data_IF_585883145861
#
_entry.id   IF_585883145861
#
_cell.length_a   1.000
_cell.length_b   1.000
_cell.length_c   1.000
_cell.angle_alpha   90.00
_cell.angle_beta   90.00
_cell.angle_gamma   90.00
#
_symmetry.space_group_name_H-M   'P 1'
#
loop_
_entity.id
_entity.type
_entity.pdbx_description
1 polymer ?
#
# COMPACT_ATOMS: atom_id res chain seq x y z
N UNK A 1 -3.45 -23.00 18.78
CA UNK A 1 -3.86 -23.85 19.45
C UNK A 1 -4.43 -23.72 20.58
N UNK A 2 -4.78 -23.42 21.55
CA UNK A 2 -5.79 -23.00 23.09
C UNK A 2 -4.49 -22.71 24.13
N UNK A 3 -3.18 -23.81 24.12
CA UNK A 3 -2.02 -23.37 24.69
C UNK A 3 -0.68 -21.84 24.13
N UNK A 4 -0.95 -22.01 22.78
CA UNK A 4 -0.31 -20.92 22.31
C UNK A 4 -1.10 -19.46 22.52
N UNK A 5 -2.42 -19.83 22.35
CA UNK A 5 -3.21 -18.37 22.68
C UNK A 5 -3.17 -17.68 23.90
N UNK A 6 -2.46 -18.61 25.00
CA UNK A 6 -2.65 -18.21 26.29
C UNK A 6 -1.27 -17.51 26.24
N UNK A 7 -0.16 -17.98 25.93
CA UNK A 7 1.01 -17.15 25.80
C UNK A 7 1.33 -15.86 24.71
N UNK A 8 0.85 -16.15 23.58
CA UNK A 8 0.13 -15.27 22.70
C UNK A 8 -0.71 -14.02 23.31
N UNK A 9 -1.24 -14.27 23.37
CA UNK A 9 -2.34 -13.02 24.55
C UNK A 9 -1.44 -12.07 25.76
N UNK A 10 -0.50 -12.65 25.77
CA UNK A 10 0.18 -11.77 27.14
C UNK A 10 0.61 -10.85 25.99
N UNK A 11 1.32 -10.73 24.70
CA UNK A 11 1.73 -10.07 24.05
C UNK A 11 0.90 -9.10 23.63
N UNK A 12 -0.16 -9.68 22.82
CA UNK A 12 -1.52 -9.02 22.06
C UNK A 12 -1.89 -7.97 22.79
N UNK A 13 -2.54 -8.20 24.21
CA UNK A 13 -2.88 -7.69 25.42
C UNK A 13 -2.16 -6.85 26.04
N UNK A 14 -0.99 -7.49 25.77
CA UNK A 14 0.37 -6.32 26.96
C UNK A 14 0.54 -6.57 28.05
N UNK A 15 -0.07 -8.20 28.44
CA UNK A 15 -0.67 -8.06 30.20
C UNK A 15 0.48 -8.29 31.25
N UNK A 16 2.09 -7.89 30.55
CA UNK A 16 3.29 -8.01 31.26
C UNK A 16 4.17 -6.92 31.08
N UNK A 17 4.75 -6.10 31.87
CA UNK A 17 5.79 -5.36 31.45
C UNK A 17 7.30 -5.45 31.20
N UNK A 18 7.32 -6.68 31.10
CA UNK A 18 8.71 -7.06 30.95
C UNK A 18 8.78 -8.59 29.82
N UNK A 19 8.87 -7.22 28.53
CA UNK A 19 8.86 -8.16 27.59
C UNK A 19 10.46 -8.61 26.74
N UNK A 20 10.52 -10.22 26.55
CA UNK A 20 11.85 -10.68 25.79
C UNK A 20 11.82 -10.16 24.57
N UNK A 21 11.18 -9.48 23.89
CA UNK A 21 11.43 -8.25 22.78
C UNK A 21 12.09 -7.30 23.01
N UNK A 22 12.80 -6.77 22.97
CA UNK A 22 13.86 -5.68 23.34
C UNK A 22 13.26 -4.19 22.37
N UNK A 23 12.59 -4.46 21.58
CA UNK A 23 12.38 -4.20 20.25
C UNK A 23 10.95 -2.97 21.24
N UNK A 24 10.06 -3.72 22.11
CA UNK A 24 9.09 -2.99 22.32
C UNK A 24 9.50 -2.08 23.20
N UNK A 25 8.78 -0.78 23.05
CA UNK A 25 9.30 0.68 23.55
C UNK A 25 7.67 0.77 24.78
N UNK A 26 7.68 0.43 26.03
CA UNK A 26 7.05 0.58 26.98
C UNK A 26 6.69 2.08 27.10
N UNK A 27 7.20 2.96 26.49
CA UNK A 27 6.70 4.70 26.71
C UNK A 27 5.65 4.78 25.78
N UNK A 28 5.55 4.24 24.39
CA UNK A 28 4.80 3.95 23.55
C UNK A 28 3.48 2.95 23.72
N UNK A 29 3.42 2.30 24.17
CA UNK A 29 2.32 0.92 24.32
C UNK A 29 1.04 1.86 24.66
N UNK A 30 1.36 2.98 25.59
CA UNK A 30 -0.22 3.79 25.48
C UNK A 30 -1.18 4.16 24.05
N UNK A 31 -0.04 4.08 23.14
CA UNK A 31 -0.35 4.22 21.33
C UNK A 31 -1.07 3.31 20.99
N UNK A 32 -0.85 2.50 21.56
CA UNK A 32 -1.79 0.75 21.09
C UNK A 32 -2.91 0.86 21.45
N UNK A 33 -3.96 0.14 20.56
CA UNK A 33 -5.21 0.73 20.36
C UNK A 33 -6.00 -0.96 19.72
N UNK A 34 -7.33 -1.54 20.23
CA UNK A 34 -7.91 -2.38 19.96
C UNK A 34 -8.70 -2.03 19.08
N UNK A 35 -8.95 -2.47 18.13
CA UNK A 35 -10.12 -2.39 16.85
C UNK A 35 -11.35 -3.08 16.88
N UNK A 36 -11.26 -4.29 18.32
CA UNK A 36 -12.17 -5.02 18.49
C UNK A 36 -12.85 -4.57 19.77
N UNK A 37 -14.31 -3.54 19.51
CA UNK A 37 -14.71 -3.14 20.93
C UNK A 37 -15.57 -3.97 21.58
N UNK A 38 -15.33 -5.15 22.20
CA UNK A 38 -15.56 -6.21 22.79
C UNK A 38 -15.31 -6.07 24.37
N UNK A 39 -15.96 -6.84 25.01
CA UNK A 39 -15.39 -6.57 26.43
C UNK A 39 -14.38 -7.73 26.66
N UNK A 40 -13.90 -7.67 27.53
CA UNK A 40 -12.92 -8.31 28.06
C UNK A 40 -11.53 -8.97 27.18
N UNK A 41 -10.66 -9.59 27.67
CA UNK A 41 -9.20 -9.96 26.89
C UNK A 41 -9.52 -10.93 25.85
N UNK A 42 -8.58 -10.98 24.84
CA UNK A 42 -8.26 -11.89 23.63
C UNK A 42 -8.50 -13.19 24.34
N UNK A 43 -8.26 -13.87 25.20
CA UNK A 43 -8.49 -15.20 25.81
C UNK A 43 -10.04 -15.60 26.28
N UNK A 44 -10.59 -14.55 26.92
CA UNK A 44 -11.74 -14.08 27.64
C UNK A 44 -12.85 -14.23 26.29
N UNK A 45 -12.57 -13.63 25.33
CA UNK A 45 -13.86 -13.32 24.46
C UNK A 45 -13.26 -15.07 23.19
N UNK A 46 -12.38 -15.23 23.47
CA UNK A 46 -12.47 -16.25 22.63
C UNK A 46 -12.20 -17.81 23.30
N UNK A 47 -12.97 -17.57 24.36
CA UNK A 47 -13.20 -19.08 25.63
C UNK A 47 -14.99 -18.46 25.64
N UNK A 48 -15.57 -17.31 25.19
CA UNK A 48 -16.90 -17.34 25.24
C UNK A 48 -17.03 -17.46 23.46
N UNK A 49 -16.30 -17.20 22.48
CA UNK A 49 -16.80 -18.09 21.58
C UNK A 49 -16.83 -19.13 20.87
N UNK A 50 -15.98 -20.12 21.71
CA UNK A 50 -15.47 -21.62 21.62
C UNK A 50 -16.82 -22.34 22.47
N UNK A 51 -17.63 -21.77 23.43
CA UNK A 51 -18.62 -22.26 24.06
C UNK A 51 -19.92 -22.12 22.93
N UNK A 52 -20.07 -21.12 22.26
CA UNK A 52 -21.51 -20.76 21.21
C UNK A 52 -21.08 -21.88 19.98
N UNK A 53 -19.84 -22.17 19.69
CA UNK A 53 -19.31 -23.25 18.54
C UNK A 53 -19.22 -24.46 18.88
N UNK A 54 -19.58 -25.46 18.22
CA UNK A 54 -18.61 -27.03 17.83
C UNK A 54 -17.45 -26.88 18.08
N UNK A 55 -16.32 -27.09 19.14
CA UNK A 55 -14.60 -27.37 19.06
C UNK A 55 -14.95 -28.74 19.24
N UNK A 56 -14.08 -29.71 18.55
CA UNK A 56 -13.14 -30.85 18.57
C UNK A 56 -12.69 -31.11 19.40
N UNK A 57 -13.16 -32.08 20.74
CA UNK A 57 -12.24 -32.46 21.86
C UNK A 57 -10.45 -33.21 21.43
N UNK A 58 -9.99 -32.19 21.22
CA UNK A 58 -8.40 -32.68 20.11
C UNK A 58 -7.18 -31.93 21.09
N UNK A 59 -6.29 -32.33 21.20
CA UNK A 59 -5.28 -30.62 21.62
C UNK A 59 -4.72 -30.11 20.78
N UNK A 60 -4.87 -30.54 19.29
CA UNK A 60 -4.07 -29.80 18.39
C UNK A 60 -5.13 -29.03 17.63
N UNK A 61 -5.98 -28.76 18.13
CA UNK A 61 -7.33 -28.21 17.21
C UNK A 61 -7.08 -26.52 17.04
N UNK A 62 -7.01 -26.36 16.03
CA UNK A 62 -6.71 -24.73 15.67
C UNK A 62 -7.51 -23.78 16.08
N UNK A 63 -7.94 -23.30 17.05
CA UNK A 63 -9.16 -22.72 18.00
C UNK A 63 -8.99 -21.12 17.33
N UNK A 64 -8.35 -20.92 17.18
CA UNK A 64 -7.53 -19.26 16.64
C UNK A 64 -6.91 -19.13 15.61
N UNK A 65 -7.28 -18.13 14.27
CA UNK A 65 -6.16 -18.05 13.57
C UNK A 65 -5.77 -16.57 13.66
N UNK A 66 -4.45 -16.05 13.23
CA UNK A 66 -4.17 -14.99 13.12
C UNK A 66 -3.22 -14.50 11.94
N UNK A 67 -3.96 -13.15 11.75
CA UNK A 67 -3.40 -12.16 10.13
C UNK A 67 -2.39 -11.41 11.01
N UNK A 68 -1.15 -11.24 10.69
CA UNK A 68 -0.63 -9.65 11.07
C UNK A 68 -0.40 -8.85 9.88
N UNK A 69 -0.75 -7.69 10.06
CA UNK A 69 -1.09 -6.78 8.98
C UNK A 69 -0.21 -5.56 9.26
N UNK A 70 1.13 -5.61 8.49
CA UNK A 70 1.91 -4.62 8.50
C UNK A 70 1.36 -2.61 7.96
N UNK A 71 1.55 -2.09 8.39
CA UNK A 71 1.44 -0.67 7.91
C UNK A 71 2.35 -0.73 6.74
N UNK A 72 2.04 -0.21 5.23
CA UNK A 72 2.20 0.09 3.93
C UNK A 72 3.78 0.75 4.28
N UNK A 73 4.91 0.99 3.49
CA UNK A 73 6.21 2.33 3.78
C UNK A 73 5.76 3.28 3.00
N UNK A 74 4.58 3.70 2.23
CA UNK A 74 4.02 4.91 1.63
C UNK A 74 3.03 5.29 2.79
N UNK A 75 2.65 4.27 3.48
CA UNK A 75 1.83 5.64 4.59
C UNK A 75 2.82 5.78 6.08
N UNK A 76 3.77 5.20 6.07
CA UNK A 76 5.12 5.58 7.28
C UNK A 76 5.20 7.17 7.65
N UNK A 77 5.36 8.12 6.48
CA UNK A 77 5.03 9.56 6.84
C UNK A 77 3.52 10.42 7.24
N UNK A 78 2.47 9.25 6.60
CA UNK A 78 1.00 9.90 6.48
C UNK A 78 0.70 10.30 8.09
N UNK A 79 -0.32 10.88 8.01
CA UNK A 79 -0.88 11.19 9.45
C UNK A 79 -1.33 9.94 10.09
N UNK A 80 -1.81 10.28 11.72
CA UNK A 80 -2.02 9.19 12.69
C UNK A 80 -3.33 8.88 12.10
N UNK A 81 -4.24 9.53 11.45
CA UNK A 81 -5.29 9.34 11.03
C UNK A 81 -5.47 8.92 9.86
N UNK A 82 -4.11 8.76 9.12
CA UNK A 82 -4.77 7.93 7.64
C UNK A 82 -3.90 6.36 8.15
N UNK A 83 -2.90 6.89 8.65
CA UNK A 83 -2.60 4.96 9.48
C UNK A 83 -3.83 4.61 9.97
N UNK A 84 -4.51 4.85 11.09
CA UNK A 84 -5.76 4.32 11.62
C UNK A 84 -6.57 4.04 10.64
N UNK A 85 -6.53 4.82 10.07
CA UNK A 85 -7.84 4.51 8.20
C UNK A 85 -7.84 3.59 7.96
N UNK A 86 -6.12 3.09 7.59
CA UNK A 86 -6.18 1.97 6.84
C UNK A 86 -6.03 0.96 7.53
N UNK A 87 -5.80 0.68 8.84
CA UNK A 87 -6.15 -0.59 10.10
C UNK A 87 -7.38 -0.54 10.07
N UNK A 88 -8.38 0.72 10.03
CA UNK A 88 -10.05 0.46 10.71
C UNK A 88 -10.47 -0.41 9.32
N UNK A 89 -10.26 -0.04 7.81
CA UNK A 89 -11.09 -0.28 6.73
C UNK A 89 -10.28 -1.98 6.13
N UNK A 90 -9.01 -2.47 6.56
CA UNK A 90 -8.55 -3.72 7.38
C UNK A 90 -9.52 -4.53 8.02
N UNK A 91 -9.83 -3.90 9.17
CA UNK A 91 -10.02 -4.62 10.10
C UNK A 91 -11.78 -4.90 9.48
N UNK A 92 -12.36 -3.93 8.85
CA UNK A 92 -13.72 -4.13 8.08
C UNK A 92 -13.52 -5.19 7.29
N UNK A 93 -12.76 -5.05 6.42
CA UNK A 93 -12.49 -6.30 5.33
C UNK A 93 -12.55 -7.57 6.01
N UNK A 94 -11.47 -7.90 7.17
CA UNK A 94 -11.37 -9.25 7.76
C UNK A 94 -12.66 -9.51 8.15
N UNK A 95 -12.96 -8.88 9.07
CA UNK A 95 -14.22 -9.29 10.11
C UNK A 95 -15.18 -9.68 9.16
N UNK A 96 -15.78 -9.03 7.90
CA UNK A 96 -16.52 -9.57 7.08
C UNK A 96 -16.29 -10.97 6.66
N UNK A 97 -14.76 -11.22 5.76
CA UNK A 97 -14.34 -12.27 5.82
C UNK A 97 -14.75 -13.14 6.14
N UNK A 98 -14.41 -12.61 7.68
CA UNK A 98 -14.16 -14.34 8.56
C UNK A 98 -15.29 -14.28 9.29
N UNK A 99 -16.46 -14.14 9.01
CA UNK A 99 -17.78 -14.74 9.91
C UNK A 99 -18.48 -13.65 10.51
N UNK A 100 -18.06 -12.36 10.59
CA UNK A 100 -18.63 -11.21 11.35
C UNK A 100 -17.83 -11.01 12.86
N UNK A 101 -18.14 -9.80 13.13
CA UNK A 101 -17.81 -9.37 14.53
C UNK A 101 -17.57 -10.62 15.69
N UNK A 102 -18.90 -11.00 15.37
CA UNK A 102 -18.57 -12.98 16.79
C UNK A 102 -17.87 -13.57 16.88
N UNK A 103 -17.00 -13.98 15.80
CA UNK A 103 -15.54 -14.62 15.35
C UNK A 103 -14.24 -13.90 15.42
N UNK A 104 -14.51 -12.52 15.60
CA UNK A 104 -13.45 -11.55 15.65
C UNK A 104 -12.54 -11.73 17.73
N UNK A 105 -11.27 -11.79 18.00
CA UNK A 105 -10.93 -12.06 19.44
C UNK A 105 -10.59 -10.93 19.73
N UNK A 106 -9.41 -10.42 18.61
CA UNK A 106 -8.65 -9.35 18.69
C UNK A 106 -8.02 -8.64 17.79
N UNK A 107 -7.96 -7.36 17.39
CA UNK A 107 -7.23 -6.59 16.45
C UNK A 107 -6.47 -5.60 17.06
N UNK A 108 -5.59 -5.89 17.86
CA UNK A 108 -4.61 -5.21 18.45
C UNK A 108 -3.70 -4.54 17.54
N UNK A 109 -3.36 -3.24 17.62
CA UNK A 109 -2.73 -1.71 16.98
C UNK A 109 -2.15 -2.13 17.59
N UNK A 110 -0.47 -2.79 17.23
CA UNK A 110 0.85 -2.38 17.95
C UNK A 110 1.58 -0.75 17.74
N UNK A 111 1.51 0.18 18.27
CA UNK A 111 2.71 0.96 17.43
C UNK A 111 3.91 1.76 18.30
N UNK A 112 4.26 0.66 19.12
CA UNK A 112 5.47 0.18 20.34
C UNK A 112 6.17 -0.42 19.88
N UNK A 113 6.33 -0.95 18.76
CA UNK A 113 7.33 -1.87 17.95
C UNK A 113 7.99 -1.02 16.98
N UNK A 114 8.89 -1.75 15.83
CA UNK A 114 9.69 -0.89 14.70
C UNK A 114 8.71 -0.82 13.40
N UNK A 115 7.51 -1.16 13.58
CA UNK A 115 6.79 -0.58 12.32
C UNK A 115 5.35 -0.49 12.83
N UNK A 116 4.64 -0.09 12.89
CA UNK A 116 2.44 -0.37 13.42
C UNK A 116 2.09 -1.73 12.45
N UNK A 117 1.78 -2.66 13.30
CA UNK A 117 0.94 -3.24 12.66
C UNK A 117 -0.28 -4.21 13.40
N UNK A 118 -1.05 -4.53 12.85
CA UNK A 118 -2.12 -5.38 13.52
C UNK A 118 -1.81 -6.82 13.76
N UNK A 119 -2.55 -7.19 14.94
CA UNK A 119 -2.88 -8.46 14.88
C UNK A 119 -4.19 -8.94 15.00
N UNK A 120 -4.75 -9.66 14.18
CA UNK A 120 -6.23 -9.89 13.65
C UNK A 120 -6.50 -11.29 14.31
N UNK A 121 -6.82 -11.62 15.18
CA UNK A 121 -7.48 -12.64 15.61
C UNK A 121 -8.90 -13.24 15.75
N UNK A 122 -8.71 -14.49 14.79
CA UNK A 122 -10.36 -14.61 14.70
C UNK A 122 -10.46 -16.14 15.29
N UNK A 123 -11.78 -16.80 15.44
CA UNK A 123 -12.08 -18.49 16.02
C UNK A 123 -12.61 -18.54 14.18
N UNK A 124 -12.16 -19.51 13.55
CA UNK A 124 -12.10 -20.03 12.30
C UNK A 124 -13.21 -20.96 12.47
N UNK A 125 -14.84 -20.55 12.38
CA UNK A 125 -15.88 -21.02 12.02
C UNK A 125 -16.74 -21.35 10.81
N UNK A 126 -17.19 -22.65 10.70
CA UNK A 126 -17.79 -22.99 9.40
C UNK A 126 -19.09 -23.75 10.23
N UNK A 127 -20.35 -23.58 9.01
CA UNK A 127 -21.10 -24.52 9.13
C UNK A 127 -21.13 -25.73 8.30
N UNK A 128 -21.35 -26.73 9.70
CA UNK A 128 -21.40 -28.27 9.27
C UNK A 128 -22.72 -28.73 8.86
N UNK A 129 -23.29 -28.91 7.63
CA UNK A 129 -24.40 -29.04 7.28
C UNK A 129 -24.96 -30.38 7.83
N UNK A 130 -24.85 -31.06 8.05
CA UNK A 130 -24.47 -32.65 8.08
C UNK A 130 -25.10 -32.72 10.13
N UNK A 131 -24.37 -32.01 10.33
CA UNK A 131 -24.75 -31.53 11.97
C UNK A 131 -25.54 -30.83 12.06
N UNK A 132 -25.99 -29.92 11.45
CA UNK A 132 -26.74 -28.20 11.15
C UNK A 132 -26.36 -27.59 12.70
N UNK A 133 -25.08 -27.51 12.45
CA UNK A 133 -24.37 -26.68 13.65
C UNK A 133 -23.00 -25.66 13.18
N UNK A 134 -23.06 -24.42 13.77
CA UNK A 134 -21.11 -24.23 13.64
C UNK A 134 -20.21 -25.01 14.38
N UNK A 135 -19.40 -25.29 13.75
CA UNK A 135 -18.15 -25.80 14.11
C UNK A 135 -16.87 -24.79 13.99
N UNK A 136 -15.79 -24.99 15.03
CA UNK A 136 -14.27 -24.64 14.65
C UNK A 136 -13.72 -25.06 13.75
N UNK A 137 -13.07 -24.92 12.37
CA UNK A 137 -12.41 -25.26 11.45
C UNK A 137 -11.30 -24.95 10.55
N UNK A 138 -10.01 -24.49 11.25
CA UNK A 138 -9.01 -23.66 10.22
C UNK A 138 -8.79 -23.95 9.15
N UNK A 139 -9.11 -25.13 8.71
CA UNK A 139 -8.60 -26.02 7.70
C UNK A 139 -9.58 -25.63 6.59
N UNK A 140 -11.00 -25.61 6.73
CA UNK A 140 -11.93 -25.30 6.07
C UNK A 140 -12.38 -23.56 5.82
N UNK A 141 -11.89 -23.05 6.55
CA UNK A 141 -11.57 -21.33 7.00
C UNK A 141 -10.11 -21.43 5.59
N UNK A 142 -9.40 -21.24 6.44
CA UNK A 142 -7.70 -20.96 5.67
C UNK A 142 -7.45 -21.53 4.85
N UNK A 143 -8.04 -22.16 3.11
CA UNK A 143 -7.78 -23.13 2.48
C UNK A 143 -6.78 -22.58 1.51
N UNK A 144 -5.93 -23.29 0.28
CA UNK A 144 -4.98 -22.95 -0.53
C UNK A 144 -5.71 -21.77 -1.36
N UNK A 145 -6.58 -22.07 -1.74
CA UNK A 145 -7.71 -21.24 -2.40
C UNK A 145 -7.46 -19.39 -2.25
N UNK A 146 -8.13 -19.48 -0.78
CA UNK A 146 -8.52 -18.63 0.42
C UNK A 146 -6.93 -18.11 0.71
N UNK A 147 -5.98 -18.28 0.86
CA UNK A 147 -4.51 -17.88 1.04
C UNK A 147 -4.13 -17.31 -0.07
N UNK A 148 -4.50 -17.56 -1.66
CA UNK A 148 -4.19 -17.55 -2.81
C UNK A 148 -5.15 -16.14 -3.42
N UNK A 149 -6.09 -15.63 -3.42
CA UNK A 149 -7.24 -15.04 -3.47
C UNK A 149 -7.13 -13.48 -2.59
N UNK A 150 -6.53 -13.81 -1.20
CA UNK A 150 -6.21 -12.73 -0.04
C UNK A 150 -5.94 -11.77 -0.66
N UNK A 151 -4.61 -11.60 -1.15
CA UNK A 151 -3.78 -9.79 -1.23
C UNK A 151 -4.68 -9.55 -2.71
N UNK A 152 -5.16 -10.35 -3.38
CA UNK A 152 -6.16 -9.99 -4.76
C UNK A 152 -7.06 -8.96 -3.87
N UNK A 153 -7.97 -9.63 -3.24
CA UNK A 153 -8.99 -9.45 -2.30
C UNK A 153 -8.95 -7.92 -1.41
N UNK A 154 -8.37 -7.83 -0.75
CA UNK A 154 -7.81 -6.84 -0.11
C UNK A 154 -7.05 -5.78 -0.81
N UNK A 155 -6.32 -6.15 -1.83
CA UNK A 155 -5.86 -4.77 -2.48
C UNK A 155 -7.10 -4.16 -3.21
N UNK A 156 -8.27 -5.06 -3.93
CA UNK A 156 -9.09 -4.30 -4.52
C UNK A 156 -10.06 -3.53 -3.26
N UNK A 157 -10.49 -4.25 -2.22
CA UNK A 157 -10.78 -3.37 -1.21
C UNK A 157 -10.66 -2.69 -0.34
N UNK A 158 -8.98 -2.12 -0.81
CA UNK A 158 -8.55 -0.89 0.04
C UNK A 158 -8.56 0.15 -1.29
N UNK A 159 -8.47 -0.16 -2.34
CA UNK A 159 -8.36 0.75 -3.43
C UNK A 159 -9.77 1.53 -3.74
N UNK A 160 -10.85 0.45 -3.06
CA UNK A 160 -12.43 1.04 -3.20
C UNK A 160 -12.66 1.49 -2.04
N UNK A 161 -12.23 1.40 -0.83
CA UNK A 161 -13.04 1.84 0.53
C UNK A 161 -12.27 3.63 0.57
N UNK A 162 -10.57 3.17 0.40
CA UNK A 162 -9.76 4.58 0.49
C UNK A 162 -8.98 4.92 -0.45
N UNK A 163 -9.60 5.33 -1.73
CA UNK A 163 -8.66 5.14 -2.99
C UNK A 163 -7.76 6.43 -2.42
N UNK A 164 -8.22 7.51 -1.95
CA UNK A 164 -6.93 8.89 -1.37
C UNK A 164 -6.41 8.39 -0.22
N UNK A 165 -5.80 6.96 0.24
CA UNK A 165 -4.93 7.29 1.07
C UNK A 165 -3.64 5.49 0.74
N UNK A 166 -4.99 4.70 -0.26
CA UNK A 166 -4.47 3.45 -0.26
C UNK A 166 -4.17 3.35 -2.42
N UNK A 167 -2.90 3.55 -3.07
CA UNK A 167 -2.90 3.64 -3.96
C UNK A 167 -2.05 2.78 -4.90
N UNK A 168 -0.85 2.45 -4.11
CA UNK A 168 0.03 1.22 -4.57
C UNK A 168 0.11 0.27 -5.16
N UNK A 169 -0.93 -0.52 -3.89
CA UNK A 169 -1.28 -1.33 -3.90
C UNK A 169 -0.77 -2.52 -3.33
N UNK A 170 -0.91 -4.08 -2.91
CA UNK A 170 -0.10 -4.87 -2.56
C UNK A 170 0.90 -5.51 -3.29
N UNK A 171 2.29 -5.10 -3.41
CA UNK A 171 3.60 -5.21 -3.59
C UNK A 171 3.76 -7.11 -3.03
N UNK A 172 3.37 -7.81 -4.04
CA UNK A 172 3.11 -9.24 -4.06
C UNK A 172 4.43 -9.70 -4.29
N UNK A 173 5.83 -8.86 -4.43
CA UNK A 173 6.88 -9.28 -4.30
C UNK A 173 7.87 -8.87 -3.56
N UNK A 174 7.39 -8.05 -2.54
CA UNK A 174 8.48 -7.62 -1.81
C UNK A 174 8.06 -8.31 -0.20
N UNK A 175 6.82 -9.44 -0.58
CA UNK A 175 6.58 -10.21 0.63
C UNK A 175 7.74 -11.22 -0.01
N UNK A 176 9.15 -11.23 1.21
CA UNK A 176 10.12 -12.67 0.57
C UNK A 176 9.55 -13.63 1.05
N UNK A 177 9.17 -13.94 -0.51
CA UNK A 177 8.52 -16.00 -0.35
C UNK A 177 9.77 -16.57 0.37
N UNK A 178 9.11 -16.79 1.56
CA UNK A 178 9.65 -18.18 2.22
C UNK A 178 9.04 -19.24 1.52
N UNK A 179 10.50 -19.82 1.03
CA UNK A 179 9.96 -20.85 -0.24
C UNK A 179 9.36 -22.23 0.49
N UNK A 180 9.99 -22.14 1.50
CA UNK A 180 9.19 -23.00 2.95
C UNK A 180 9.79 -23.01 4.14
N UNK A 181 8.78 -23.32 4.98
CA UNK A 181 9.17 -23.00 6.78
C UNK A 181 10.64 -23.83 7.25
N UNK A 182 10.94 -25.17 6.02
CA UNK A 182 11.74 -25.76 6.52
C UNK A 182 13.57 -24.79 6.28
N UNK A 183 13.45 -23.94 5.00
CA UNK A 183 14.55 -23.05 4.78
C UNK A 183 14.44 -22.04 6.01
N UNK A 184 13.29 -21.34 6.61
CA UNK A 184 13.38 -20.43 7.62
C UNK A 184 13.78 -20.85 8.91
N UNK A 185 13.78 -22.64 9.33
CA UNK A 185 14.19 -22.90 10.41
C UNK A 185 15.82 -23.34 10.49
N UNK A 186 16.21 -23.90 8.90
CA UNK A 186 17.49 -23.94 8.96
C UNK A 186 18.07 -22.40 8.72
N UNK A 187 17.94 -21.20 8.32
CA UNK A 187 18.34 -20.05 8.06
C UNK A 187 18.53 -19.56 9.77
N UNK A 188 17.52 -19.66 10.87
CA UNK A 188 17.14 -19.23 11.92
C UNK A 188 18.50 -20.11 12.92
N UNK A 189 18.48 -21.71 12.47
CA UNK A 189 19.35 -22.54 13.31
C UNK A 189 21.19 -22.06 12.87
N UNK A 190 21.12 -21.40 11.81
CA UNK A 190 22.55 -21.35 11.22
C UNK A 190 22.75 -19.46 12.30
N UNK A 191 22.01 -18.77 11.75
CA UNK A 191 21.55 -17.69 12.32
C UNK A 191 22.64 -17.71 14.01
N UNK A 192 21.57 -19.09 14.44
CA UNK A 192 22.05 -18.64 16.18
C UNK A 192 23.49 -19.67 16.41
N UNK A 193 23.65 -20.34 15.48
CA UNK A 193 25.13 -21.51 15.33
C UNK A 193 25.73 -20.03 15.26
N UNK A 194 25.91 -19.36 14.06
CA UNK A 194 26.50 -17.90 14.41
C UNK A 194 26.76 -16.80 15.39
N UNK A 195 25.83 -16.67 16.25
CA UNK A 195 25.85 -15.48 17.10
C UNK A 195 26.74 -16.48 18.60
N UNK A 196 26.04 -17.99 18.65
CA UNK A 196 26.61 -18.91 19.76
C UNK A 196 28.13 -18.52 19.15
N UNK A 197 28.59 -18.89 18.38
CA UNK A 197 30.21 -19.12 17.93
C UNK A 197 30.63 -17.43 18.38
N UNK A 198 30.43 -16.58 17.50
CA UNK A 198 30.99 -15.24 17.80
C UNK A 198 30.51 -14.77 19.18
N UNK A 199 29.13 -14.97 20.23
CA UNK A 199 29.69 -14.29 21.73
C UNK A 199 31.25 -14.84 22.60
N UNK A 200 30.61 -16.90 22.48
CA UNK A 200 31.80 -17.71 22.89
C UNK A 200 33.62 -17.29 22.10
N UNK A 201 33.72 -17.15 20.91
CA UNK A 201 34.73 -16.11 20.52
C UNK A 201 35.22 -14.71 21.63
N UNK A 202 34.11 -13.89 21.15
CA UNK A 202 34.34 -12.37 22.03
C UNK A 202 34.78 -12.53 23.86
N UNK A 203 33.83 -13.83 24.05
CA UNK A 203 34.14 -14.31 25.79
C UNK A 203 35.67 -14.55 25.82
N UNK A 204 36.51 -15.12 24.59
CA UNK A 204 37.52 -15.76 24.97
C UNK A 204 38.70 -14.53 24.62
N UNK A 205 38.55 -13.70 23.49
CA UNK A 205 38.97 -12.04 23.71
C UNK A 205 38.85 -11.44 24.78
N UNK A 206 37.80 -11.25 26.27
CA UNK A 206 37.93 -9.93 26.83
C UNK A 206 38.18 -10.33 28.30
N UNK A 207 38.70 -11.63 28.37
CA UNK A 207 40.10 -11.91 29.69
C UNK A 207 41.12 -11.79 29.26
N UNK A 208 41.97 -12.17 28.24
CA UNK A 208 43.30 -11.90 27.55
C UNK A 208 43.66 -10.02 27.76
N UNK A 209 42.47 -9.64 27.14
CA UNK A 209 42.71 -8.44 26.93
C UNK A 209 42.66 -7.54 28.22
N UNK A 210 42.25 -8.04 29.53
CA UNK A 210 42.40 -7.60 30.75
C UNK A 210 43.54 -7.53 31.21
N UNK A 211 44.44 -9.01 30.77
CA UNK A 211 45.66 -9.56 31.31
C UNK A 211 46.44 -8.65 30.55
N UNK A 212 46.58 -8.46 29.19
CA UNK A 212 47.48 -7.46 28.47
C UNK A 212 47.14 -5.88 28.94
N UNK A 213 46.29 -5.10 29.73
CA UNK A 213 45.73 -4.29 30.01
C UNK A 213 46.44 -3.73 31.35
N UNK A 214 46.50 -4.70 32.28
CA UNK A 214 47.04 -5.20 33.61
C UNK A 214 48.69 -4.83 33.34
N UNK A 215 49.27 -5.48 32.59
CA UNK A 215 50.82 -6.10 32.39
C UNK A 215 50.99 -4.35 31.29
N UNK A 216 50.32 -4.00 30.24
CA UNK A 216 50.43 -2.54 30.69
C UNK A 216 50.79 -1.67 31.42
N UNK A 217 49.81 -1.69 32.31
CA UNK A 217 50.19 -0.54 33.51
C UNK A 217 50.70 -1.12 34.24
N UNK A 218 51.47 -2.47 34.63
CA UNK A 218 52.76 -2.20 35.37
C UNK A 218 54.43 -1.96 34.85
N UNK A 219 54.05 -2.26 33.63
CA UNK A 219 55.23 -1.75 32.92
C UNK A 219 55.21 0.03 32.93
N UNK A 220 54.42 0.45 32.61
CA UNK A 220 53.83 2.34 32.83
C UNK A 220 54.45 2.38 34.02
N UNK A 221 54.05 1.48 35.43
CA UNK A 221 54.43 2.12 36.46
C UNK A 221 55.80 2.10 36.65
N UNK A 222 56.38 1.31 36.16
CA UNK A 222 57.82 0.72 36.70
C UNK A 222 58.55 1.79 35.68
N UNK A 223 58.31 2.17 34.52
CA UNK A 223 59.02 3.33 33.51
C UNK A 223 58.92 4.68 34.18
N UNK A 224 58.06 5.33 34.95
CA UNK A 224 57.51 6.40 35.17
C UNK A 224 59.01 6.42 36.00
N UNK A 225 60.16 7.00 35.80
CA UNK A 225 61.44 7.06 36.81
C UNK A 225 63.08 6.68 35.99
N UNK A 226 63.09 5.67 35.30
CA UNK A 226 64.19 5.16 34.37
C UNK A 226 64.17 5.80 32.99
N UNK A 227 65.22 6.57 32.87
CA UNK A 227 65.21 6.86 31.42
C UNK A 227 66.69 5.84 30.71
N UNK A 228 66.24 5.33 29.56
CA UNK A 228 67.09 4.21 28.95
C UNK A 228 67.58 3.07 29.56
N UNK A 229 67.02 1.97 29.93
CA UNK A 229 67.91 1.05 29.58
C UNK A 229 66.99 -0.13 29.17
N UNK A 230 66.80 -1.39 27.78
CA UNK A 230 66.33 -1.90 28.05
C UNK A 230 66.18 -3.69 28.89
N UNK A 231 64.75 -3.24 29.89
CA UNK A 231 64.66 -3.77 30.87
C UNK A 231 64.26 -5.20 30.17
N UNK A 232 64.63 -6.01 30.63
CA UNK A 232 63.76 -7.32 30.49
C UNK A 232 62.78 -7.60 31.80
N UNK A 233 61.73 -7.64 31.20
CA UNK A 233 60.61 -7.74 32.25
C UNK A 233 60.21 -9.45 32.41
N UNK A 234 60.34 -9.81 33.73
CA UNK A 234 60.13 -11.71 33.88
C UNK A 234 58.57 -11.11 34.18
N UNK A 235 57.71 -12.22 32.97
CA UNK A 235 56.34 -12.29 32.90
C UNK A 235 55.97 -13.85 33.87
N UNK A 236 55.81 -13.69 34.73
CA UNK A 236 55.25 -15.07 35.19
C UNK A 236 54.61 -16.37 33.82
N UNK A 237 55.16 -17.03 34.05
CA UNK A 237 55.11 -18.26 32.93
C UNK A 237 53.27 -18.48 32.07
N UNK A 238 52.66 -18.55 33.36
CA UNK A 238 51.16 -18.14 32.92
C UNK A 238 50.29 -17.33 32.48
N UNK A 239 51.09 -16.39 32.84
CA UNK A 239 50.61 -14.95 31.61
C UNK A 239 51.44 -14.98 30.53
N UNK A 240 52.54 -15.54 30.01
CA UNK A 240 53.24 -15.83 28.98
C UNK A 240 52.01 -16.63 28.43
N UNK A 241 51.79 -17.72 28.80
CA UNK A 241 51.20 -18.66 27.68
C UNK A 241 49.57 -18.17 27.63
N UNK A 242 49.07 -17.50 28.01
CA UNK A 242 47.54 -16.42 27.87
C UNK A 242 47.92 -14.83 27.33
N UNK A 243 49.04 -14.60 26.95
CA UNK A 243 49.10 -13.59 26.22
C UNK A 243 49.83 -14.10 25.09
N UNK A 244 50.32 -15.39 24.56
CA UNK A 244 50.37 -16.14 23.10
C UNK A 244 49.01 -16.91 22.82
N UNK A 245 48.01 -17.41 23.55
CA UNK A 245 46.61 -17.35 23.18
C UNK A 245 45.96 -16.29 22.96
N UNK A 246 46.15 -15.29 23.49
CA UNK A 246 45.61 -13.75 22.83
C UNK A 246 46.21 -13.75 21.17
N UNK A 247 47.49 -13.58 20.96
CA UNK A 247 47.92 -13.61 19.51
C UNK A 247 47.73 -14.28 18.74
N UNK A 248 47.76 -15.66 19.23
CA UNK A 248 47.13 -16.81 18.38
C UNK A 248 45.78 -16.56 17.74
N UNK A 249 44.56 -16.06 18.79
CA UNK A 249 43.18 -15.60 18.77
C UNK A 249 43.37 -14.55 17.69
N UNK A 250 43.89 -13.59 17.59
CA UNK A 250 43.83 -12.40 17.18
C UNK A 250 44.46 -12.76 15.67
N UNK A 251 45.28 -13.38 15.37
CA UNK A 251 45.33 -14.11 14.23
C UNK A 251 44.43 -14.95 13.09
N UNK A 252 43.67 -15.39 14.00
CA UNK A 252 42.55 -16.48 13.59
C UNK A 252 41.12 -15.55 13.11
N UNK A 253 40.78 -14.50 14.39
CA UNK A 253 39.84 -13.73 13.80
C UNK A 253 40.41 -12.63 12.38
N UNK A 254 41.65 -12.17 12.65
CA UNK A 254 41.87 -11.47 11.38
C UNK A 254 41.95 -12.21 10.10
N UNK A 255 42.43 -13.71 9.66
CA UNK A 255 41.84 -14.37 8.88
C UNK A 255 40.69 -15.03 8.10
N UNK A 256 39.77 -14.54 9.19
CA UNK A 256 38.30 -15.13 9.28
C UNK A 256 38.12 -13.91 8.60
N UNK A 257 37.96 -12.90 9.13
CA UNK A 257 37.99 -11.09 8.76
C UNK A 257 38.06 -11.30 7.43
N UNK A 258 39.34 -11.61 6.98
CA UNK A 258 39.75 -11.62 5.43
C UNK A 258 38.80 -12.37 4.51
N UNK A 259 38.37 -13.32 5.08
CA UNK A 259 37.54 -14.31 4.11
C UNK A 259 36.20 -13.95 4.22
N UNK A 260 36.08 -13.33 5.03
CA UNK A 260 34.33 -12.76 4.87
C UNK A 260 34.59 -11.76 4.19
N UNK A 261 35.47 -10.76 4.27
CA UNK A 261 35.81 -9.68 3.44
C UNK A 261 36.14 -10.05 1.55
N UNK A 262 36.46 -10.88 1.74
CA UNK A 262 36.82 -11.48 0.12
C UNK A 262 35.47 -11.91 -0.55
N UNK A 263 34.26 -12.60 0.89
CA UNK A 263 33.25 -13.38 0.13
C UNK A 263 32.17 -12.15 -0.48
N UNK A 264 32.29 -10.87 1.00
CA UNK A 264 31.41 -9.45 0.27
C UNK A 264 31.96 -8.20 -0.43
N UNK A 265 32.99 -9.11 -1.23
CA UNK A 265 33.81 -7.98 -2.29
C UNK A 265 32.76 -9.42 -3.34
N UNK A 266 32.80 -10.22 -3.62
CA UNK A 266 32.75 -11.38 -4.57
C UNK A 266 31.08 -11.43 -4.83
N UNK A 267 30.28 -10.87 -3.69
CA UNK A 267 28.55 -10.92 -4.24
C UNK A 267 28.39 -9.51 -4.59
N UNK A 268 29.56 -8.26 -3.59
CA UNK A 268 29.22 -6.92 -4.21
C UNK A 268 29.00 -7.15 -5.77
N UNK A 269 30.57 -7.92 -6.00
CA UNK A 269 30.66 -7.82 -8.10
C UNK A 269 29.63 -8.37 -8.52
N UNK A 270 29.12 -9.64 -7.79
CA UNK A 270 27.92 -10.29 -8.70
C UNK A 270 27.04 -9.69 -8.74
N UNK A 271 26.25 -8.85 -7.90
CA UNK A 271 25.10 -8.04 -7.43
C UNK A 271 25.26 -6.79 -8.29
N UNK A 272 26.26 -5.81 -8.49
CA UNK A 272 26.79 -5.16 -9.62
C UNK A 272 26.40 -5.84 -11.28
N UNK A 273 26.71 -6.75 -11.33
CA UNK A 273 26.60 -7.73 -13.20
C UNK A 273 25.44 -7.42 -13.00
N UNK A 274 24.49 -8.38 -11.50
CA UNK A 274 22.90 -8.24 -11.92
C UNK A 274 22.29 -7.04 -11.82
N UNK A 275 22.45 -6.33 -11.37
CA UNK A 275 22.18 -5.07 -11.16
C UNK A 275 22.17 -4.11 -12.77
N UNK A 276 23.17 -4.28 -13.40
CA UNK A 276 24.03 -3.64 -14.75
C UNK A 276 22.59 -4.94 -16.19
N UNK A 277 22.30 -6.04 -15.62
CA UNK A 277 22.01 -6.78 -16.76
C UNK A 277 20.00 -6.54 -16.37
N UNK A 278 19.59 -5.84 -15.13
CA UNK A 278 18.07 -5.69 -14.76
C UNK A 278 18.19 -3.98 -15.09
N UNK A 279 19.08 -3.25 -15.69
CA UNK A 279 18.55 -1.77 -15.59
C UNK A 279 18.74 -2.11 -17.28
N UNK A 280 19.15 -2.63 -18.27
CA UNK A 280 19.47 -3.36 -19.11
C UNK A 280 18.27 -3.84 -19.92
N UNK A 281 17.48 -4.49 -19.43
CA UNK A 281 16.47 -5.67 -19.50
C UNK A 281 15.31 -4.50 -19.74
N UNK A 282 15.22 -3.56 -18.22
CA UNK A 282 14.07 -2.62 -18.06
C UNK A 282 13.81 -1.57 -18.94
N UNK A 283 15.28 -1.28 -19.99
CA UNK A 283 15.35 -0.31 -21.02
C UNK A 283 14.77 -0.56 -22.28
N UNK A 284 14.77 -1.78 -22.39
CA UNK A 284 14.36 -2.64 -23.88
C UNK A 284 12.93 -3.10 -23.57
N UNK A 285 12.16 -3.01 -22.18
CA UNK A 285 11.11 -3.03 -21.56
C UNK A 285 10.02 -1.82 -22.01
N UNK A 286 10.78 -0.50 -21.62
CA UNK A 286 10.64 0.81 -21.57
C UNK A 286 10.12 0.76 -23.26
N UNK A 287 11.43 0.47 -24.15
CA UNK A 287 10.65 0.45 -25.75
C UNK A 287 9.77 0.04 -26.39
N UNK A 288 9.81 -1.51 -25.66
CA UNK A 288 8.52 -2.41 -26.08
C UNK A 288 6.96 -1.87 -25.70
N UNK A 289 6.84 -1.10 -24.19
CA UNK A 289 5.95 -0.38 -23.97
C UNK A 289 5.72 0.95 -24.94
N UNK A 290 6.68 1.72 -25.21
CA UNK A 290 6.42 3.04 -25.92
C UNK A 290 5.71 2.11 -27.85
N UNK A 291 6.02 1.14 -28.13
CA UNK A 291 5.94 0.31 -29.36
C UNK A 291 4.51 0.07 -29.24
N UNK A 292 4.03 -0.41 -28.54
CA UNK A 292 2.73 -1.41 -27.75
C UNK A 292 1.59 -0.26 -28.04
N UNK A 293 2.27 1.15 -27.14
CA UNK A 293 1.27 2.12 -27.12
C UNK A 293 0.79 2.85 -28.55
N UNK A 294 2.03 2.78 -29.30
CA UNK A 294 2.03 3.55 -31.03
C UNK A 294 0.97 2.15 -31.20
N UNK A 295 1.08 1.18 -31.37
CA UNK A 295 -0.02 0.32 -31.81
C UNK A 295 -1.55 0.23 -31.29
N UNK A 296 -1.53 0.35 -30.09
CA UNK A 296 -2.73 0.62 -29.37
C UNK A 296 -3.71 1.68 -30.00
N UNK A 297 -2.88 2.86 -30.25
CA UNK A 297 -3.10 4.12 -31.04
C UNK A 297 -3.60 3.71 -32.42
N UNK A 298 -3.09 2.91 -33.37
CA UNK A 298 -3.55 3.20 -34.67
C UNK A 298 -4.56 2.05 -34.65
N UNK A 299 -5.01 0.88 -33.74
CA UNK A 299 -5.82 0.10 -33.56
C UNK A 299 -7.00 0.58 -32.85
N UNK A 300 -7.08 1.76 -32.16
CA UNK A 300 -8.12 2.55 -31.89
C UNK A 300 -8.29 3.42 -32.91
N UNK A 301 -7.80 4.02 -33.64
CA UNK A 301 -8.41 4.90 -34.86
C UNK A 301 -8.99 3.90 -35.87
N UNK A 302 -8.36 3.06 -35.91
CA UNK A 302 -9.15 1.36 -36.78
C UNK A 302 -10.23 1.39 -36.91
N UNK A 303 -10.20 0.76 -35.53
CA UNK A 303 -11.58 0.21 -34.70
C UNK A 303 -12.92 1.89 -34.71
N UNK A 304 -12.76 3.28 -34.75
CA UNK A 304 -13.36 4.41 -34.33
C UNK A 304 -13.75 4.09 -35.87
N UNK A 305 -12.67 4.33 -36.96
CA UNK A 305 -13.18 4.50 -38.25
C UNK A 305 -14.44 2.79 -38.82
N UNK A 306 -13.81 1.93 -38.14
CA UNK A 306 -15.10 0.34 -38.45
C UNK A 306 -16.49 1.18 -37.74
N UNK A 307 -15.97 1.35 -36.63
CA UNK A 307 -17.77 2.26 -36.30
C UNK A 307 -18.47 2.73 -36.59
N UNK A 308 -17.41 4.34 -37.33
CA UNK A 308 -18.10 5.20 -38.18
C UNK A 308 -18.94 4.67 -39.26
N UNK A 309 -17.85 3.89 -39.86
CA UNK A 309 -18.43 3.19 -41.34
C UNK A 309 -19.48 2.10 -41.01
N UNK A 310 -19.80 1.59 -39.63
CA UNK A 310 -20.96 0.26 -39.52
C UNK A 310 -21.92 1.55 -39.24
N UNK A 311 -21.89 2.59 -38.54
CA UNK A 311 -23.08 3.21 -38.42
C UNK A 311 -23.60 4.35 -39.61
N UNK A 312 -22.72 4.45 -40.80
CA UNK A 312 -23.75 5.46 -41.91
C UNK A 312 -23.80 3.92 -42.74
N UNK A 313 -23.39 2.95 -42.70
CA UNK A 313 -24.03 2.17 -43.77
C UNK A 313 -25.22 1.21 -43.00
N UNK A 314 -25.24 1.44 -42.14
CA UNK A 314 -26.33 0.94 -41.49
C UNK A 314 -27.47 2.14 -41.34
N UNK A 315 -27.41 3.61 -41.55
CA UNK A 315 -27.91 4.45 -41.92
C UNK A 315 -28.38 4.24 -43.20
N UNK A 316 -27.58 3.87 -43.84
CA UNK A 316 -27.70 3.44 -45.31
C UNK A 316 -28.99 2.63 -45.64
N UNK A 317 -28.97 1.63 -45.26
CA UNK A 317 -29.25 0.33 -45.05
C UNK A 317 -31.06 0.53 -45.19
N UNK A 318 -31.23 1.32 -43.80
CA UNK A 318 -32.40 1.54 -43.36
C UNK A 318 -33.48 2.83 -44.27
N UNK A 319 -33.08 3.41 -45.53
CA UNK A 319 -33.29 3.97 -46.48
C UNK A 319 -33.82 3.64 -47.79
N UNK A 320 -32.92 3.27 -48.19
CA UNK A 320 -32.77 2.56 -49.93
C UNK A 320 -31.99 1.46 -50.38
N UNK A 321 -32.46 1.17 -51.44
CA UNK A 321 -31.03 0.15 -52.10
C UNK A 321 -30.50 0.96 -52.91
N UNK A 322 -28.97 0.37 -52.48
CA UNK A 322 -27.81 0.84 -52.10
C UNK A 322 -27.07 1.20 -53.02
N UNK A 323 -26.75 2.41 -53.53
CA UNK A 323 -25.50 3.12 -54.06
C UNK A 323 -24.73 2.96 -53.03
N UNK A 324 -23.24 2.11 -52.85
CA UNK A 324 -22.45 2.18 -51.76
C UNK A 324 -21.42 3.38 -51.67
N UNK A 325 -21.68 4.26 -52.92
CA UNK A 325 -20.63 5.60 -52.38
C UNK A 325 -21.27 6.83 -52.60
N UNK A 326 -20.80 7.06 -51.43
CA UNK A 326 -21.57 8.10 -50.60
C UNK A 326 -20.11 9.45 -50.63
N UNK A 327 -21.16 10.59 -50.54
CA UNK A 327 -19.65 11.56 -51.09
C UNK A 327 -19.35 11.92 -49.09
N UNK A 328 -18.08 12.46 -48.37
CA UNK A 328 -17.48 12.80 -47.83
C UNK A 328 -18.80 13.79 -46.76
N UNK A 329 -19.93 14.61 -47.43
CA UNK A 329 -20.60 15.12 -46.78
C UNK A 329 -21.86 14.32 -46.28
N UNK A 330 -21.94 13.67 -47.08
CA UNK A 330 -23.15 13.04 -46.66
C UNK A 330 -22.53 11.81 -45.36
N UNK A 331 -21.58 11.11 -45.74
CA UNK A 331 -20.63 10.61 -44.04
C UNK A 331 -21.14 11.44 -42.73
N UNK A 332 -20.42 12.53 -42.93
CA UNK A 332 -20.60 13.03 -41.87
C UNK A 332 -22.00 13.66 -41.47
N UNK A 333 -22.44 14.17 -42.30
CA UNK A 333 -23.92 14.30 -42.23
C UNK A 333 -24.66 13.26 -41.55
N UNK A 334 -24.52 11.99 -41.95
CA UNK A 334 -25.29 10.50 -41.07
C UNK A 334 -24.69 10.37 -39.88
N UNK A 335 -23.41 10.59 -39.56
CA UNK A 335 -22.81 10.47 -38.35
C UNK A 335 -23.42 11.51 -37.75
N UNK A 336 -23.41 12.74 -37.93
CA UNK A 336 -24.55 13.88 -36.74
C UNK A 336 -25.83 13.32 -36.21
N UNK A 337 -26.30 12.71 -37.64
CA UNK A 337 -27.72 12.51 -37.72
C UNK A 337 -27.81 11.08 -36.20
N UNK A 338 -26.94 10.26 -36.79
CA UNK A 338 -26.95 9.12 -35.43
C UNK A 338 -26.62 9.58 -34.00
N UNK A 339 -26.00 10.62 -33.77
CA UNK A 339 -25.57 11.57 -32.82
C UNK A 339 -27.10 11.54 -32.18
N UNK A 340 -27.89 12.50 -33.22
CA UNK A 340 -28.88 13.44 -32.52
C UNK A 340 -30.26 12.69 -31.97
N UNK A 341 -30.41 11.39 -32.88
CA UNK A 341 -31.02 10.49 -33.03
C UNK A 341 -30.97 9.37 -31.52
N UNK A 342 -29.67 9.14 -31.21
CA UNK A 342 -29.54 8.27 -29.78
C UNK A 342 -29.41 9.81 -28.80
N UNK A 343 -29.90 10.88 -29.03
CA UNK A 343 -29.80 12.24 -27.81
C UNK A 343 -28.88 12.60 -27.47
N UNK A 344 -27.44 12.18 -27.85
CA UNK A 344 -26.22 12.54 -27.75
C UNK A 344 -25.87 13.87 -28.20
N UNK A 345 -25.71 14.97 -27.15
CA UNK A 345 -25.64 16.23 -26.74
C UNK A 345 -24.15 16.78 -27.93
N UNK A 346 -23.98 17.58 -28.44
CA UNK A 346 -22.42 17.68 -29.09
C UNK A 346 -21.79 18.42 -27.69
N UNK A 347 -20.17 18.64 -27.74
CA UNK A 347 -19.41 19.22 -26.08
C UNK A 347 -19.86 20.25 -25.62
N UNK A 348 -19.93 21.24 -26.63
CA UNK A 348 -20.03 22.27 -26.75
C UNK A 348 -20.55 23.31 -27.49
N UNK A 349 -20.71 24.58 -28.12
CA UNK A 349 -21.39 25.39 -28.79
C UNK A 349 -21.13 25.17 -29.86
N UNK A 350 -19.34 25.70 -30.19
CA UNK A 350 -18.75 25.18 -31.48
C UNK A 350 -18.88 23.90 -32.07
N UNK A 351 -19.04 23.31 -31.48
CA UNK A 351 -19.52 21.63 -32.37
C UNK A 351 -20.60 21.67 -32.27
N UNK A 352 -21.81 21.98 -31.55
CA UNK A 352 -22.83 22.41 -32.44
C UNK A 352 -23.12 22.89 -33.14
N UNK A 353 -22.43 23.87 -33.62
CA UNK A 353 -22.44 25.00 -34.76
C UNK A 353 -22.01 24.32 -36.19
N UNK A 354 -21.19 23.65 -35.69
CA UNK A 354 -20.32 22.81 -36.64
C UNK A 354 -20.90 21.76 -37.45
N UNK A 355 -22.28 20.94 -36.47
CA UNK A 355 -23.16 19.79 -36.65
C UNK A 355 -24.62 20.35 -37.51
N UNK A 356 -24.75 21.92 -36.79
CA UNK A 356 -25.85 22.36 -37.83
C UNK A 356 -25.48 22.65 -39.03
N UNK A 357 -24.00 23.44 -39.43
CA UNK A 357 -23.71 23.33 -40.72
C UNK A 357 -23.43 22.38 -41.61
N UNK A 358 -23.08 21.07 -40.99
CA UNK A 358 -23.21 19.66 -41.91
C UNK A 358 -24.95 19.38 -42.04
N UNK A 359 -25.76 19.51 -41.17
CA UNK A 359 -26.67 19.62 -41.54
C UNK A 359 -27.30 20.05 -42.90
N UNK A 360 -27.19 21.40 -42.74
CA UNK A 360 -28.02 22.22 -43.64
C UNK A 360 -27.01 22.05 -44.74
N UNK A 361 -26.05 22.14 -44.97
CA UNK A 361 -25.49 21.49 -45.83
C UNK A 361 -26.16 20.75 -46.68
N UNK A 362 -26.18 19.11 -45.99
CA UNK A 362 -26.30 18.12 -46.63
C UNK A 362 -27.70 18.19 -46.70
N UNK A 363 -28.71 19.13 -46.64
CA UNK A 363 -29.85 19.07 -46.71
C UNK A 363 -29.83 20.46 -47.92
N UNK A 364 -28.95 20.96 -48.72
CA UNK A 364 -28.67 22.06 -49.57
C UNK A 364 -28.62 21.10 -51.07
N UNK A 365 -27.80 20.11 -50.20
CA UNK A 365 -26.87 19.14 -51.49
C UNK A 365 -28.38 18.02 -51.60
N UNK A 366 -29.09 18.15 -50.76
CA UNK A 366 -29.95 16.69 -51.10
C UNK A 366 -29.89 15.33 -50.79
N UNK A 367 -28.46 15.70 -49.85
CA UNK A 367 -27.78 13.77 -49.71
C UNK A 367 -28.53 12.66 -48.77
N UNK A 368 -29.60 13.76 -48.06
CA UNK A 368 -29.94 12.81 -47.25
C UNK A 368 -31.96 13.15 -47.12
N UNK A 369 -32.81 12.12 -47.15
CA UNK A 369 -34.11 12.43 -46.60
C UNK A 369 -34.21 13.54 -46.05
N UNK A 370 -35.30 14.64 -46.02
CA UNK A 370 -35.37 16.12 -45.91
C UNK A 370 -36.13 15.53 -44.58
N UNK A 371 -37.04 14.64 -44.58
CA UNK A 371 -37.80 14.65 -42.95
C UNK A 371 -37.09 14.45 -42.22
N UNK A 372 -35.75 13.91 -42.61
CA UNK A 372 -34.51 13.12 -41.26
C UNK A 372 -34.10 14.45 -41.05
N UNK A 373 -33.31 15.04 -41.63
CA UNK A 373 -32.38 16.57 -41.61
C UNK A 373 -33.15 17.47 -40.74
N UNK A 374 -34.88 17.40 -41.42
CA UNK A 374 -35.64 18.57 -40.69
C UNK A 374 -35.80 18.21 -39.23
N UNK A 375 -36.12 17.06 -38.48
CA UNK A 375 -35.75 16.64 -36.92
C UNK A 375 -34.62 16.80 -36.69
N UNK A 376 -33.47 16.53 -37.19
CA UNK A 376 -32.42 16.87 -36.77
C UNK A 376 -31.69 18.19 -36.44
N UNK A 377 -32.12 18.82 -37.34
CA UNK A 377 -31.82 20.68 -37.45
C UNK A 377 -32.69 20.95 -36.16
N UNK A 378 -33.54 21.01 -36.04
CA UNK A 378 -34.93 20.98 -34.94
C UNK A 378 -34.29 21.01 -33.49
N UNK A 379 -33.84 19.36 -33.66
CA UNK A 379 -33.07 18.68 -32.07
C UNK A 379 -31.74 19.75 -31.84
N UNK A 380 -30.56 19.99 -32.69
CA UNK A 380 -29.28 20.50 -32.51
C UNK A 380 -29.70 21.79 -32.48
N UNK A 381 -30.58 22.67 -32.54
CA UNK A 381 -31.28 24.47 -32.51
C UNK A 381 -31.58 24.20 -31.27
N UNK A 382 -32.29 23.18 -30.82
CA UNK A 382 -32.54 22.70 -29.32
C UNK A 382 -31.50 22.90 -28.14
N UNK A 383 -30.67 21.87 -28.37
CA UNK A 383 -29.37 21.75 -27.52
C UNK A 383 -28.43 23.09 -27.73
N UNK A 384 -28.47 23.91 -28.95
CA UNK A 384 -27.65 25.07 -29.08
C UNK A 384 -28.31 26.23 -28.18
N UNK A 385 -29.60 26.02 -28.18
CA UNK A 385 -30.79 26.96 -27.33
C UNK A 385 -30.07 26.54 -25.60
N UNK A 386 -29.92 25.59 -25.37
CA UNK A 386 -29.46 25.07 -23.67
C UNK A 386 -28.25 25.85 -23.51
N UNK A 387 -27.14 25.62 -24.66
CA UNK A 387 -25.88 26.43 -24.45
C UNK A 387 -25.82 27.82 -24.10
N UNK A 388 -26.36 28.53 -24.92
CA UNK A 388 -27.13 29.85 -24.77
C UNK A 388 -27.96 30.06 -23.34
N UNK A 389 -28.61 29.47 -23.05
CA UNK A 389 -29.22 29.44 -21.98
C UNK A 389 -28.64 29.14 -20.62
N UNK A 390 -27.89 28.53 -20.19
CA UNK A 390 -26.49 28.08 -19.44
C UNK A 390 -25.28 28.44 -19.49
N UNK A 391 -24.96 29.27 -20.51
CA UNK A 391 -24.14 30.72 -20.30
C UNK A 391 -24.62 32.11 -20.00
N UNK A 392 -26.15 32.22 -19.91
CA UNK A 392 -26.21 33.68 -19.81
C UNK A 392 -26.86 33.11 -18.36
N UNK A 393 -27.33 31.90 -17.82
CA UNK A 393 -27.32 31.72 -16.12
C UNK A 393 -26.19 32.15 -15.46
N UNK A 394 -24.81 31.22 -15.88
CA UNK A 394 -23.47 31.71 -15.61
C UNK A 394 -22.98 33.03 -15.34
N UNK A 395 -23.10 33.92 -16.59
CA UNK A 395 -23.22 34.96 -16.32
C UNK A 395 -23.62 36.04 -15.24
N UNK A 396 -24.82 35.67 -15.18
CA UNK A 396 -26.11 36.36 -14.16
C UNK A 396 -25.10 36.21 -13.01
N UNK A 397 -25.05 34.69 -12.51
CA UNK A 397 -24.39 34.18 -11.52
C UNK A 397 -23.40 34.78 -10.98
N UNK A 398 -22.59 35.18 -12.22
CA UNK A 398 -20.99 35.69 -11.96
C UNK A 398 -21.11 37.32 -11.43
N UNK A 399 -22.33 38.02 -12.32
CA UNK A 399 -22.71 39.64 -12.32
C UNK A 399 -22.96 39.52 -10.87
N UNK A 400 -24.00 38.51 -10.24
CA UNK A 400 -24.49 38.24 -8.62
C UNK A 400 -23.40 38.36 -8.09
N UNK A 401 -22.42 37.78 -8.14
CA UNK A 401 -21.22 37.54 -6.56
C UNK A 401 -20.56 38.39 -6.95
N UNK A 402 -20.20 39.63 -7.95
CA UNK A 402 -19.22 41.19 -8.00
C UNK A 402 -20.19 41.95 -7.22
N UNK A 403 -21.50 41.62 -7.68
CA UNK A 403 -22.47 42.47 -6.66
C UNK A 403 -22.41 42.53 -5.26
N UNK A 404 -22.13 41.25 -4.46
CA UNK A 404 -22.45 41.54 -3.36
C UNK A 404 -21.13 40.99 -2.69
N UNK A 405 -19.84 41.62 -3.59
CA UNK A 405 -18.37 41.38 -2.86
C UNK A 405 -18.18 42.98 -3.34
N UNK A 406 -18.86 43.75 -4.05
CA UNK A 406 -19.01 44.68 -3.84
C UNK A 406 -19.89 45.65 -2.19
N UNK A 407 -20.86 44.98 -2.03
CA UNK A 407 -21.49 45.30 -1.14
C UNK A 407 -20.90 44.76 0.63
N UNK A 408 -20.63 43.39 0.70
CA UNK A 408 -19.36 43.20 1.37
C UNK A 408 -17.95 44.35 1.77
N UNK A 409 -17.71 44.70 0.59
CA UNK A 409 -16.39 45.25 0.61
C UNK A 409 -16.64 47.01 1.60
N UNK A 410 -17.97 47.39 1.07
CA UNK A 410 -18.78 48.80 1.44
C UNK A 410 -18.70 48.80 3.03
N UNK A 411 -19.21 47.08 3.17
CA UNK A 411 -20.04 47.05 4.80
C UNK A 411 -18.26 47.14 5.89
N UNK A 412 -17.50 46.60 5.09
CA UNK A 412 -16.15 46.12 5.88
C UNK A 412 -15.65 47.70 5.93
N UNK A 413 -15.45 48.85 4.93
CA UNK A 413 -15.13 49.83 5.17
C UNK A 413 -16.12 50.81 6.12
N UNK A 414 -17.41 50.55 6.06
CA UNK A 414 -18.58 51.41 7.15
C UNK A 414 -17.79 50.89 8.57
N UNK A 415 -17.26 49.87 8.63
CA UNK A 415 -17.29 49.06 10.16
C UNK A 415 -15.73 49.50 10.41
N UNK A 416 -15.03 49.61 9.14
CA UNK A 416 -13.24 50.69 9.76
C UNK A 416 -13.87 52.06 10.14
N UNK A 417 -14.20 52.75 9.73
CA UNK A 417 -15.01 53.82 10.17
C UNK A 417 -15.50 54.49 11.18
N UNK A 418 -16.38 53.44 11.44
CA UNK A 418 -16.67 53.49 13.05
C UNK A 418 -15.72 52.97 14.66
N UNK A 419 -15.23 52.10 13.72
CA UNK A 419 -13.84 51.93 14.91
C UNK A 419 -12.89 52.76 14.88
N UNK A 420 -12.28 53.83 13.93
CA UNK A 420 -11.56 54.72 13.70
C UNK A 420 -12.11 55.93 14.84
N UNK A 421 -13.44 56.06 15.09
CA UNK A 421 -14.21 57.14 15.88
C UNK A 421 -14.11 56.70 16.85
N UNK A 422 -14.50 55.70 17.83
CA UNK A 422 -14.25 55.21 19.01
C UNK A 422 -12.98 55.12 19.60
N UNK A 423 -11.89 54.77 19.16
CA UNK A 423 -10.19 55.11 19.00
C UNK A 423 -10.07 55.96 19.56
N UNK A 424 -10.61 57.12 19.17
CA UNK A 424 -9.87 58.52 19.44
C UNK A 424 -10.45 59.30 20.68
N UNK A 425 -11.15 58.62 21.20
CA UNK A 425 -11.95 59.59 22.34
C UNK A 425 -11.22 58.85 24.01
N UNK A 426 -10.22 58.04 23.91
CA UNK A 426 -9.54 57.74 25.04
C UNK A 426 -8.41 58.69 24.63
N UNK A 427 -8.03 59.73 25.93
CA UNK A 427 -6.91 60.28 26.21
C UNK A 427 -7.30 60.97 27.86
#
# INVERSE_FOLDING_TARGET
TKGNMQGLSIHLDRKTENHSNKNIDTERTHLNYDLCEKDGDTLSRMDERLREVYCMNRKDVKVCCEWIVTLPESLHNESVEYQRKFFEETYEFLTDRYGGQENVVSANVHNDETTPHMHFDFVPVVWDEKKEREKVSAKEVLTRSELKSFHTDLDRHLKERIPEIYQEGILNDKTIGIENIHSLKKYSAEIEQQKEEMANEFKSFKYPQKVLKSIEREVEKKTVGVFNKKEVVMLPAERYEKMKELSNSSIRIQQRFDKYKSKAVEEIKNLKVNVKNFEEDNEHLRYRNIDFGREITLLQKERDRQTENAIVYKSILEEKEPDLQISTLEFQGRLVLHNLENDRMPKNKEEGENWLEILEENKEEKTIPQNRLEKAIGKIKLFLEKFIKRAKEADFSMDWLVEKNKELSQQRQQQKKTKSRSSGMEL
#
